data_IF_256506125026
#
_entry.id   IF_256506125026
#
_cell.length_a   1.000
_cell.length_b   1.000
_cell.length_c   1.000
_cell.angle_alpha   90.00
_cell.angle_beta   90.00
_cell.angle_gamma   90.00
#
_symmetry.space_group_name_H-M   'P 1'
#
loop_
_entity.id
_entity.type
_entity.pdbx_description
1 polymer ?
#
# COMPACT_ATOMS: atom_id res chain seq x y z
N UNK A 1 8.86 10.70 9.11
CA UNK A 1 9.76 10.22 10.10
C UNK A 1 10.50 9.14 10.46
N UNK A 2 9.13 8.40 10.59
CA UNK A 2 9.73 6.54 10.75
C UNK A 2 10.50 6.00 9.93
N UNK A 3 10.29 6.00 8.76
CA UNK A 3 11.29 5.75 7.06
C UNK A 3 12.72 6.28 7.66
N UNK A 4 12.35 7.18 8.19
CA UNK A 4 14.04 8.05 8.03
C UNK A 4 14.99 7.75 9.84
N UNK A 5 13.99 7.27 10.45
CA UNK A 5 14.11 6.79 11.81
C UNK A 5 15.18 5.70 10.85
N UNK A 6 14.79 3.95 10.67
CA UNK A 6 14.59 3.20 10.11
C UNK A 6 15.96 3.22 9.39
N UNK A 7 16.52 4.45 8.65
CA UNK A 7 17.53 4.84 7.89
C UNK A 7 18.41 5.12 8.19
N UNK A 8 18.87 6.50 9.58
CA UNK A 8 19.96 6.62 9.98
C UNK A 8 19.92 6.07 11.24
N UNK A 9 18.80 5.81 12.02
CA UNK A 9 19.18 4.72 13.30
C UNK A 9 19.50 3.43 13.19
N UNK A 10 18.62 2.54 12.35
CA UNK A 10 18.52 1.09 12.22
C UNK A 10 19.56 0.66 11.26
N UNK A 11 19.90 1.78 9.92
CA UNK A 11 20.72 1.35 9.07
C UNK A 11 20.14 0.03 8.21
N UNK A 12 18.51 0.29 7.89
CA UNK A 12 18.27 -0.71 6.99
C UNK A 12 18.28 0.02 5.95
N UNK A 13 18.08 -1.20 4.25
CA UNK A 13 18.13 -0.72 3.17
C UNK A 13 16.53 -0.40 2.96
N UNK A 14 16.84 0.32 1.59
CA UNK A 14 15.40 0.45 1.55
C UNK A 14 14.72 -0.10 1.15
N UNK A 15 15.12 -1.40 0.74
CA UNK A 15 14.49 -2.86 0.40
C UNK A 15 13.21 -3.49 1.83
N UNK A 16 14.06 -3.38 2.68
CA UNK A 16 13.76 -4.06 4.23
C UNK A 16 12.61 -2.88 4.89
N UNK A 17 13.07 -1.58 5.10
CA UNK A 17 12.76 -0.77 5.38
C UNK A 17 10.53 -0.26 4.57
N UNK A 18 10.97 -0.47 3.41
CA UNK A 18 9.44 -0.65 2.63
C UNK A 18 9.02 -2.30 3.00
N UNK A 19 9.15 -3.13 2.89
CA UNK A 19 8.86 -4.65 3.34
C UNK A 19 8.35 -4.47 4.80
N UNK A 20 9.13 -3.35 6.08
CA UNK A 20 8.43 -3.76 7.35
C UNK A 20 7.33 -2.42 7.17
N UNK A 21 6.77 -1.93 6.17
CA UNK A 21 5.91 -0.55 6.37
C UNK A 21 4.90 -1.61 5.88
N UNK A 22 5.11 -2.53 4.34
CA UNK A 22 3.88 -2.83 3.88
C UNK A 22 3.72 -3.90 4.74
N UNK A 23 3.90 -4.71 5.30
CA UNK A 23 3.70 -5.63 6.79
C UNK A 23 3.61 -5.48 7.62
N UNK A 24 3.79 -3.79 8.18
CA UNK A 24 3.20 -3.43 9.24
C UNK A 24 1.71 -2.67 9.19
N UNK A 25 1.44 -2.17 8.06
CA UNK A 25 0.17 -1.48 7.39
C UNK A 25 -0.97 -3.33 7.37
N UNK A 26 -0.21 -4.30 6.55
CA UNK A 26 -1.00 -5.56 6.65
C UNK A 26 -1.47 -6.37 7.65
N UNK A 27 -0.97 -6.07 8.78
CA UNK A 27 -1.37 -6.70 10.60
C UNK A 27 -1.72 -5.90 11.08
N UNK A 28 -1.90 -4.28 10.80
CA UNK A 28 -2.76 -3.28 11.29
C UNK A 28 -4.23 -3.78 10.71
N UNK A 29 -3.99 -3.82 9.52
CA UNK A 29 -5.58 -3.77 8.73
C UNK A 29 -5.83 -5.38 9.21
N UNK A 30 -5.25 -6.54 9.25
CA UNK A 30 -5.76 -7.59 9.67
C UNK A 30 -6.72 -7.48 11.12
N UNK A 31 -6.32 -6.84 12.13
CA UNK A 31 -6.44 -6.49 13.31
C UNK A 31 -7.92 -5.55 13.11
N UNK A 32 -7.99 -4.65 12.25
CA UNK A 32 -8.65 -4.19 12.23
C UNK A 32 -8.80 -2.73 12.91
N UNK A 33 -7.24 -2.49 13.20
CA UNK A 33 -6.42 -1.30 13.81
C UNK A 33 -6.23 -0.04 12.98
N UNK A 34 -6.24 -0.66 11.16
CA UNK A 34 -5.96 0.52 10.22
C UNK A 34 -7.13 1.32 10.17
N UNK A 35 -8.06 0.99 10.18
CA UNK A 35 -9.42 1.97 9.61
C UNK A 35 -9.64 2.80 11.52
N UNK A 36 -9.58 2.67 12.33
CA UNK A 36 -9.27 3.37 13.40
C UNK A 36 -8.00 5.00 12.90
N UNK A 37 -7.42 4.51 12.57
CA UNK A 37 -6.22 5.19 12.69
C UNK A 37 -6.34 6.55 11.13
N UNK A 38 -6.97 5.46 9.98
CA UNK A 38 -7.21 6.72 9.26
C UNK A 38 -8.42 7.60 9.95
N UNK A 39 -9.35 7.33 10.78
CA UNK A 39 -10.40 8.21 11.73
C UNK A 39 -9.82 9.19 12.41
N UNK A 40 -8.60 8.48 13.14
CA UNK A 40 -7.70 9.73 13.79
C UNK A 40 -6.55 10.58 12.95
N UNK A 41 -6.10 10.14 11.94
CA UNK A 41 -4.61 10.38 11.60
C UNK A 41 -5.27 11.22 10.45
N UNK A 42 -6.75 10.79 9.83
CA UNK A 42 -6.76 11.10 8.15
C UNK A 42 -6.29 10.92 7.00
N UNK A 43 -5.86 11.26 5.99
CA UNK A 43 -5.97 10.67 5.14
C UNK A 43 -4.15 10.85 5.38
N UNK A 44 -3.48 11.36 5.95
CA UNK A 44 -2.48 11.67 6.44
C UNK A 44 -1.52 10.07 6.37
N UNK A 45 -2.54 9.20 7.03
CA UNK A 45 -2.26 7.21 6.90
C UNK A 45 -2.08 6.66 5.69
N UNK A 46 -3.13 7.31 5.39
CA UNK A 46 -3.12 6.46 3.33
C UNK A 46 -2.02 6.83 2.74
N UNK A 47 -1.28 8.13 2.77
CA UNK A 47 0.07 8.63 1.86
C UNK A 47 1.37 7.26 1.77
N UNK A 48 1.38 7.06 3.51
CA UNK A 48 2.97 6.20 3.18
C UNK A 48 2.43 4.83 2.35
N UNK A 49 4.07 4.06 1.97
CA UNK A 49 3.43 3.01 1.55
C UNK A 49 3.03 1.38 2.59
N UNK A 50 2.83 2.04 4.04
CA UNK A 50 2.13 1.24 4.53
C UNK A 50 0.64 1.22 4.27
N UNK A 51 -0.40 2.10 3.24
CA UNK A 51 -1.43 2.07 3.03
C UNK A 51 -1.74 0.88 2.24
N UNK A 52 -0.40 0.77 1.44
CA UNK A 52 -0.70 -1.11 0.13
C UNK A 52 -0.71 -2.15 0.75
N UNK A 53 0.05 -2.20 2.25
CA UNK A 53 -0.24 -3.43 3.32
C UNK A 53 -2.20 -3.15 3.57
N UNK A 54 -2.25 -1.82 4.00
CA UNK A 54 -3.98 -2.15 4.19
C UNK A 54 -4.71 -2.83 3.28
N UNK A 55 -4.67 -2.23 1.61
CA UNK A 55 -4.94 -2.27 0.51
C UNK A 55 -4.78 -3.74 0.22
N UNK A 56 -3.91 -4.47 0.49
CA UNK A 56 -3.75 -6.28 -0.04
C UNK A 56 -4.90 -7.08 1.12
N UNK A 57 -4.55 -7.11 2.18
CA UNK A 57 -5.43 -7.62 3.22
C UNK A 57 -6.75 -6.97 3.24
N UNK A 58 -7.20 -5.88 3.28
CA UNK A 58 -8.88 -5.62 3.11
C UNK A 58 -9.16 -5.64 1.03
N UNK A 59 -8.27 -5.52 0.79
CA UNK A 59 -9.18 -6.30 -0.46
C UNK A 59 -9.18 -8.07 -0.73
N UNK A 60 -8.63 -8.37 -0.44
CA UNK A 60 -8.14 -9.79 -0.34
C UNK A 60 -9.65 -10.60 0.76
N UNK A 61 -10.03 -9.34 1.79
CA UNK A 61 -10.80 -9.99 3.55
C UNK A 61 -12.05 -9.74 2.39
N UNK A 62 -12.34 -8.62 1.55
CA UNK A 62 -13.48 -8.35 1.22
C UNK A 62 -14.18 -8.90 -0.21
N UNK A 63 -12.86 -9.61 -0.63
CA UNK A 63 -13.33 -10.53 -1.72
C UNK A 63 -13.43 -12.05 -1.55
N UNK A 64 -12.58 -12.42 -0.17
CA UNK A 64 -12.88 -14.06 0.58
C UNK A 64 -14.76 -13.76 1.11
N UNK A 65 -15.50 -12.77 1.90
CA UNK A 65 -16.87 -12.72 1.83
C UNK A 65 -17.38 -13.12 0.60
N UNK A 66 -17.11 -12.73 -0.33
CA UNK A 66 -17.94 -13.28 -1.43
C UNK A 66 -18.03 -14.22 -2.20
N UNK A 67 -15.99 -14.68 -2.35
CA UNK A 67 -15.65 -15.79 -3.31
C UNK A 67 -15.13 -16.60 -2.75
N UNK A 68 -14.93 -16.86 -1.22
CA UNK A 68 -14.35 -17.66 -0.19
C UNK A 68 -12.73 -17.50 -0.60
N UNK A 69 -12.22 -18.60 -0.18
CA UNK A 69 -10.90 -19.41 0.11
C UNK A 69 -9.99 -18.70 -1.75
N UNK A 70 -10.99 -18.82 -2.94
CA UNK A 70 -10.33 -18.24 -4.25
C UNK A 70 -10.31 -16.72 -4.34
N UNK A 71 -11.33 -16.08 -3.54
CA UNK A 71 -11.88 -14.67 -3.07
C UNK A 71 -10.40 -13.97 -2.66
N UNK A 72 -9.78 -14.60 -1.75
CA UNK A 72 -8.36 -14.13 -0.92
C UNK A 72 -7.10 -13.85 -2.07
N UNK A 73 -7.27 -14.69 -2.64
CA UNK A 73 -5.98 -14.42 -4.00
C UNK A 73 -6.26 -13.15 -5.27
N UNK A 74 -7.55 -13.59 -5.10
CA UNK A 74 -8.29 -12.54 -6.46
C UNK A 74 -8.17 -11.27 -5.85
N UNK A 75 -8.70 -10.87 -4.60
CA UNK A 75 -8.74 -9.73 -4.06
C UNK A 75 -7.75 -8.64 -3.72
N UNK A 76 -6.37 -9.46 -3.16
CA UNK A 76 -5.83 -8.85 -2.93
C UNK A 76 -4.78 -8.24 -4.52
N UNK A 77 -5.17 -8.61 -5.11
CA UNK A 77 -4.64 -8.11 -6.20
C UNK A 77 -5.45 -6.85 -7.14
N UNK A 78 -6.75 -7.08 -7.09
CA UNK A 78 -7.48 -6.32 -7.25
C UNK A 78 -7.55 -4.69 -6.96
N UNK A 79 -7.78 -4.68 -5.85
CA UNK A 79 -7.84 -3.25 -5.06
C UNK A 79 -6.23 -2.60 -5.74
N UNK A 80 -5.18 -3.33 -5.22
CA UNK A 80 -3.96 -2.74 -4.92
C UNK A 80 -3.68 -2.79 -7.01
N UNK A 81 -4.60 -3.46 -8.09
CA UNK A 81 -4.02 -3.56 -8.96
C UNK A 81 -4.40 -2.03 -9.69
N UNK A 82 -5.28 -1.57 -9.06
CA UNK A 82 -5.86 -0.02 -9.43
C UNK A 82 -4.83 1.02 -9.18
N UNK A 83 -4.22 0.86 -8.21
CA UNK A 83 -3.23 2.24 -7.86
C UNK A 83 -2.44 2.26 -8.55
N UNK A 84 -1.87 0.82 -8.89
CA UNK A 84 -0.29 0.57 -10.11
C UNK A 84 -0.83 0.92 -11.27
N UNK A 85 -1.58 0.61 -11.78
CA UNK A 85 -2.32 0.95 -12.79
C UNK A 85 -2.79 1.86 -13.66
N UNK A 86 -3.17 2.93 -12.90
CA UNK A 86 -3.18 4.43 -12.55
C UNK A 86 -1.25 5.01 -12.44
N UNK A 87 -1.01 4.57 -11.37
CA UNK A 87 0.39 5.14 -11.63
C UNK A 87 1.35 5.09 -13.36
N UNK A 88 1.05 4.20 -13.50
CA UNK A 88 1.34 3.56 -15.11
C UNK A 88 1.21 4.45 -16.13
N UNK A 89 -0.40 4.88 -16.03
CA UNK A 89 -0.89 5.25 -17.14
C UNK A 89 -0.83 6.74 -16.87
N UNK A 90 -0.98 7.38 -15.86
CA UNK A 90 -0.43 8.83 -15.70
C UNK A 90 1.19 9.25 -15.93
N UNK A 91 1.75 8.31 -15.35
CA UNK A 91 3.09 8.52 -15.99
C UNK A 91 3.54 8.44 -17.15
N UNK A 92 3.30 7.27 -17.85
CA UNK A 92 3.23 7.66 -19.11
C UNK A 92 2.55 8.74 -19.87
N UNK A 93 1.56 8.93 -19.83
CA UNK A 93 0.62 10.15 -20.40
C UNK A 93 1.64 11.26 -19.54
N UNK A 94 1.90 11.59 -19.02
CA UNK A 94 2.99 12.56 -18.36
C UNK A 94 4.14 12.42 -19.34
N UNK A 95 4.65 11.32 -19.35
CA UNK A 95 5.79 11.58 -20.04
C UNK A 95 5.73 11.38 -21.69
N UNK A 96 4.79 11.89 -22.72
CA UNK A 96 3.64 11.61 -23.94
C UNK A 96 3.65 13.07 -23.31
N UNK A 97 3.22 14.00 -23.08
CA UNK A 97 2.98 15.36 -23.07
C UNK A 97 4.40 16.22 -22.68
N UNK A 98 5.09 15.32 -21.91
CA UNK A 98 6.06 16.55 -21.33
C UNK A 98 7.56 16.23 -21.82
N UNK A 99 8.22 15.26 -22.44
CA UNK A 99 9.38 15.12 -23.24
C UNK A 99 10.09 14.62 -21.76
N UNK A 100 9.97 14.11 -21.30
CA UNK A 100 11.05 13.80 -19.51
C UNK A 100 12.42 13.67 -20.34
N UNK A 101 13.30 14.42 -19.49
CA UNK A 101 14.52 14.17 -20.26
C UNK A 101 15.33 13.60 -18.94
N UNK A 102 15.27 11.71 -19.34
CA UNK A 102 15.57 11.16 -18.30
C UNK A 102 17.06 11.28 -17.87
#
# INVERSE_FOLDING_TARGET
MIGQLMFDVLKLPPAQTLTILVISGAILDGFGLYDPLINFAGAGVTVPITSFGNALVHGAMAEADKHGLIGVVTGMFEVTSAGISAAIIFGVLGALLFKPKG
#
